data_IF_233444270116
#
_entry.id   IF_233444270116
#
_cell.length_a   1.000
_cell.length_b   1.000
_cell.length_c   1.000
_cell.angle_alpha   90.00
_cell.angle_beta   90.00
_cell.angle_gamma   90.00
#
_symmetry.space_group_name_H-M   'P 1'
#
loop_
_entity.id
_entity.type
_entity.pdbx_description
1 polymer ?
#
# COMPACT_ATOMS: atom_id res chain seq x y z
N UNK A 1 3.23 12.04 -21.51
CA UNK A 1 4.10 10.94 -21.38
C UNK A 1 3.92 10.60 -19.75
N UNK A 2 3.46 9.83 -19.10
CA UNK A 2 3.83 9.62 -17.98
C UNK A 2 4.69 8.78 -17.79
N UNK A 3 6.10 9.43 -17.39
CA UNK A 3 7.79 9.09 -16.75
C UNK A 3 6.88 8.89 -15.36
N UNK A 4 7.45 7.10 -15.17
CA UNK A 4 7.09 6.24 -13.99
C UNK A 4 8.55 6.28 -13.32
N UNK A 5 8.58 7.20 -11.85
CA UNK A 5 9.95 7.18 -11.42
C UNK A 5 10.14 5.90 -10.56
N UNK A 6 10.36 4.99 -11.39
CA UNK A 6 10.42 3.59 -11.13
C UNK A 6 11.44 3.27 -9.57
N UNK A 7 12.38 4.29 -9.62
CA UNK A 7 13.36 4.34 -8.07
C UNK A 7 13.37 5.20 -7.00
N UNK A 8 12.14 6.04 -7.05
CA UNK A 8 11.57 7.05 -6.13
C UNK A 8 10.64 6.14 -5.00
N UNK A 9 10.13 6.25 -4.07
CA UNK A 9 9.65 5.81 -3.31
C UNK A 9 8.15 6.32 -3.52
N UNK A 10 7.13 6.30 -3.51
CA UNK A 10 5.78 6.37 -3.75
C UNK A 10 4.81 6.20 -2.50
N UNK A 11 4.23 7.41 -1.95
CA UNK A 11 2.81 6.80 -1.58
C UNK A 11 1.07 7.64 -1.55
N UNK A 12 0.19 7.11 -1.47
CA UNK A 12 -0.88 7.45 -1.65
C UNK A 12 -2.00 6.93 -0.54
N UNK A 13 -3.12 6.76 -0.79
CA UNK A 13 -4.39 6.53 0.30
C UNK A 13 -4.58 5.71 -0.85
N UNK A 14 -4.79 4.28 -0.31
CA UNK A 14 -5.72 3.69 -0.84
C UNK A 14 -6.53 2.57 -0.62
N UNK A 15 -7.54 3.42 0.27
CA UNK A 15 -8.64 3.08 0.40
C UNK A 15 -9.69 4.11 0.09
N UNK A 16 -10.82 4.19 -0.81
CA UNK A 16 -11.74 5.36 -0.87
C UNK A 16 -12.10 6.68 -0.04
N UNK A 17 -12.26 7.46 -0.73
CA UNK A 17 -12.27 8.92 0.39
C UNK A 17 -13.51 8.85 1.24
N UNK A 18 -13.65 8.98 2.35
CA UNK A 18 -14.58 9.26 2.86
C UNK A 18 -14.58 7.85 4.31
N UNK A 19 -13.98 7.32 3.93
CA UNK A 19 -13.76 5.60 4.89
C UNK A 19 -13.49 5.69 6.28
N UNK A 20 -13.90 5.35 7.06
CA UNK A 20 -13.35 5.21 8.71
C UNK A 20 -12.77 5.03 8.87
N UNK A 21 -11.73 4.01 8.00
CA UNK A 21 -10.05 3.48 7.99
C UNK A 21 -9.71 4.03 6.96
N UNK A 22 -8.23 4.95 6.53
CA UNK A 22 -7.57 5.39 5.86
C UNK A 22 -6.42 4.37 5.68
N UNK A 23 -6.18 4.06 4.32
CA UNK A 23 -5.01 3.04 4.55
C UNK A 23 -4.04 3.58 3.54
N UNK A 24 -2.59 4.26 4.40
CA UNK A 24 -2.02 4.96 3.44
C UNK A 24 -0.37 4.05 3.19
N UNK A 25 -0.60 3.86 1.80
CA UNK A 25 0.40 2.59 1.41
C UNK A 25 1.59 3.59 0.64
N UNK A 26 2.84 3.33 1.45
CA UNK A 26 4.54 4.01 1.01
C UNK A 26 5.17 2.56 0.49
N UNK A 27 5.61 2.62 -0.64
CA UNK A 27 6.57 1.47 -1.22
C UNK A 27 7.72 2.12 -2.35
N UNK A 28 8.74 1.30 -1.97
CA UNK A 28 10.39 1.74 -2.38
C UNK A 28 11.29 1.78 -1.06
N UNK A 29 12.22 2.05 -1.60
CA UNK A 29 13.66 1.79 -0.94
C UNK A 29 13.68 3.13 0.62
N UNK A 30 13.01 3.68 0.65
CA UNK A 30 12.84 4.78 1.78
C UNK A 30 11.59 4.51 2.79
N UNK A 31 10.62 3.27 2.47
CA UNK A 31 9.41 3.05 2.69
C UNK A 31 9.72 2.89 4.66
N UNK A 32 10.71 2.18 5.24
CA UNK A 32 10.76 2.10 6.38
C UNK A 32 11.61 3.15 6.79
N UNK A 33 12.52 3.98 6.18
CA UNK A 33 13.28 4.89 6.78
C UNK A 33 12.01 5.92 6.83
N UNK A 34 11.02 6.40 6.55
CA UNK A 34 10.34 7.22 5.97
C UNK A 34 8.87 6.73 7.75
N UNK A 35 8.83 5.69 8.31
CA UNK A 35 7.94 4.86 8.88
C UNK A 35 8.69 5.29 10.19
N UNK A 36 10.04 5.21 10.05
CA UNK A 36 10.95 4.89 11.13
C UNK A 36 10.97 6.69 12.08
N UNK A 37 10.80 7.27 10.93
CA UNK A 37 11.24 9.12 11.53
C UNK A 37 9.73 9.39 12.06
N UNK A 38 8.11 8.64 11.39
CA UNK A 38 6.92 9.26 11.88
C UNK A 38 6.55 8.72 13.03
N UNK A 39 7.39 7.50 13.68
CA UNK A 39 6.88 6.25 14.64
C UNK A 39 7.83 6.51 15.65
N UNK A 40 8.99 6.88 15.48
CA UNK A 40 10.54 6.68 16.17
C UNK A 40 10.62 5.41 16.21
N UNK A 41 10.18 4.20 15.60
CA UNK A 41 10.86 2.97 15.37
C UNK A 41 11.89 2.86 15.16
N UNK A 42 12.59 2.17 14.92
CA UNK A 42 14.25 2.02 14.61
C UNK A 42 14.01 0.28 13.58
N UNK A 43 13.01 -0.35 13.74
CA UNK A 43 13.07 -1.62 13.42
C UNK A 43 11.22 -1.80 13.01
N UNK A 44 11.00 -2.82 12.45
CA UNK A 44 9.99 -3.56 12.14
C UNK A 44 10.19 -4.43 11.77
N UNK A 45 8.97 -5.77 12.39
CA UNK A 45 9.12 -6.93 11.96
C UNK A 45 7.96 -7.33 10.80
N UNK A 46 8.51 -8.11 9.72
CA UNK A 46 7.83 -8.63 8.78
C UNK A 46 6.54 -8.97 9.03
N UNK A 47 5.11 -8.34 8.28
CA UNK A 47 4.33 -8.60 8.33
C UNK A 47 3.42 -9.02 9.65
N UNK A 48 3.74 -8.24 10.83
CA UNK A 48 3.37 -7.74 12.37
C UNK A 48 3.16 -6.55 12.16
N UNK A 49 1.83 -6.59 12.47
CA UNK A 49 1.18 -5.34 12.81
C UNK A 49 1.23 -4.75 14.46
N UNK A 50 2.01 -3.52 14.35
CA UNK A 50 1.96 -3.12 15.25
C UNK A 50 1.44 -1.60 16.09
N UNK A 51 0.40 -1.31 16.87
CA UNK A 51 0.08 -0.30 17.22
C UNK A 51 0.80 1.08 17.76
N UNK A 52 1.04 1.95 16.90
CA UNK A 52 2.14 3.13 17.07
C UNK A 52 1.74 4.60 17.32
N UNK A 53 2.14 5.58 17.71
CA UNK A 53 1.82 6.68 17.10
C UNK A 53 2.50 7.18 16.65
N UNK A 54 1.82 7.70 15.09
CA UNK A 54 2.64 8.83 14.47
C UNK A 54 2.80 10.19 14.62
N UNK A 55 4.12 10.33 14.31
CA UNK A 55 4.37 12.14 14.37
C UNK A 55 4.80 12.78 13.23
N UNK A 56 4.64 14.28 13.30
CA UNK A 56 5.37 14.65 12.52
C UNK A 56 6.93 15.77 13.13
N UNK A 57 7.67 15.39 12.12
CA UNK A 57 8.92 15.67 12.46
C UNK A 57 9.42 16.62 13.74
N UNK A 58 8.14 17.63 13.56
CA UNK A 58 7.95 18.81 14.75
C UNK A 58 7.54 17.54 16.20
N UNK A 59 7.73 16.85 16.22
CA UNK A 59 7.31 15.57 17.16
C UNK A 59 5.23 15.75 17.67
N UNK A 60 4.99 16.69 16.80
CA UNK A 60 3.70 17.00 17.01
C UNK A 60 3.17 15.77 16.74
N UNK A 61 1.67 15.53 17.43
CA UNK A 61 0.59 14.01 17.64
C UNK A 61 -0.22 14.02 16.11
N UNK A 62 0.11 13.16 15.07
CA UNK A 62 -0.52 12.96 13.63
C UNK A 62 -1.57 11.85 14.06
N UNK A 63 -1.48 10.83 14.76
CA UNK A 63 -2.88 9.91 14.98
C UNK A 63 -1.94 8.81 15.68
N UNK A 64 -2.58 7.95 16.11
CA UNK A 64 -2.23 6.38 16.45
C UNK A 64 -3.24 5.40 15.82
N UNK A 65 -2.02 4.33 15.32
CA UNK A 65 -2.53 3.60 13.78
C UNK A 65 -1.97 2.68 14.23
N UNK A 66 -2.56 1.34 13.16
CA UNK A 66 -1.95 0.29 13.19
C UNK A 66 -0.79 0.49 11.67
N UNK A 67 0.21 0.13 12.05
CA UNK A 67 1.49 0.14 11.28
C UNK A 67 1.62 -1.08 11.21
N UNK A 68 1.52 -1.76 9.32
CA UNK A 68 2.09 -3.18 8.84
C UNK A 68 2.81 -2.82 7.87
N UNK A 69 4.03 -3.44 8.22
CA UNK A 69 5.73 -3.45 7.27
C UNK A 69 5.74 -5.08 6.44
N UNK A 70 5.90 -4.56 5.37
CA UNK A 70 6.41 -5.62 4.16
C UNK A 70 7.60 -5.67 3.37
N UNK A 71 8.14 -6.53 4.24
CA UNK A 71 9.66 -6.45 3.40
C UNK A 71 10.01 -7.05 1.70
N UNK A 72 10.50 -6.32 1.20
CA UNK A 72 11.08 -6.68 -0.34
C UNK A 72 11.55 -8.62 -0.46
N UNK A 73 11.41 -9.36 -0.84
CA UNK A 73 10.07 -9.69 -1.92
C UNK A 73 8.67 -9.62 -1.79
N UNK A 74 8.68 -9.98 0.10
CA UNK A 74 7.44 -10.44 0.31
C UNK A 74 6.58 -9.46 0.59
N UNK A 75 6.21 -8.62 -0.34
CA UNK A 75 4.93 -7.01 -0.43
C UNK A 75 4.24 -7.36 -1.88
N UNK A 76 2.90 -6.49 -2.15
CA UNK A 76 2.15 -6.36 -2.39
C UNK A 76 3.07 -5.96 -3.83
N UNK A 77 4.08 -4.93 -4.12
CA UNK A 77 4.53 -4.43 -5.24
C UNK A 77 6.04 -5.03 -5.51
N UNK A 78 6.63 -6.01 -5.05
CA UNK A 78 7.93 -6.54 -4.50
C UNK A 78 8.80 -5.79 -3.68
N UNK A 79 8.40 -4.27 -3.47
CA UNK A 79 9.76 -3.72 -2.93
C UNK A 79 9.32 -3.66 -1.46
N UNK A 80 9.96 -2.84 -0.44
CA UNK A 80 9.55 -2.73 0.92
C UNK A 80 7.94 -1.83 1.22
N UNK A 81 7.48 -1.93 1.74
CA UNK A 81 6.05 -1.41 1.76
C UNK A 81 5.61 -1.08 3.21
N UNK A 82 5.12 -0.37 3.50
CA UNK A 82 4.45 0.02 5.26
C UNK A 82 3.09 1.03 4.70
N UNK A 83 2.61 0.00 5.53
CA UNK A 83 0.87 0.83 5.36
C UNK A 83 0.95 1.39 7.10
N UNK A 84 0.28 2.52 6.56
CA UNK A 84 -0.52 2.83 7.81
C UNK A 84 -1.78 3.33 7.81
N UNK A 85 -2.76 2.44 8.66
CA UNK A 85 -4.11 2.37 8.59
C UNK A 85 -4.92 3.55 9.72
N UNK A 86 -5.03 4.72 9.27
CA UNK A 86 -5.10 5.37 10.17
C UNK A 86 -6.45 5.92 10.28
N UNK A 87 -6.87 7.14 11.05
CA UNK A 87 -8.40 7.18 11.37
C UNK A 87 -8.85 8.08 10.47
N UNK A 88 -9.79 7.93 9.68
CA UNK A 88 -10.59 8.94 8.37
C UNK A 88 -9.77 8.67 7.34
N UNK A 89 -9.92 8.65 5.94
CA UNK A 89 -9.67 8.38 4.78
C UNK A 89 -9.65 9.81 4.17
N UNK A 90 -10.09 11.00 5.08
CA UNK A 90 -9.89 12.25 4.32
C UNK A 90 -8.92 13.29 4.48
N UNK A 91 -9.31 13.86 5.24
CA UNK A 91 -8.47 15.10 5.82
C UNK A 91 -7.11 14.81 6.61
N UNK A 92 -7.57 13.99 7.75
CA UNK A 92 -6.94 13.50 8.36
C UNK A 92 -5.73 12.62 7.54
N UNK A 93 -5.71 11.63 6.83
CA UNK A 93 -4.94 10.86 5.44
C UNK A 93 -4.17 11.84 5.34
N UNK A 94 -4.83 13.20 4.42
CA UNK A 94 -4.33 13.79 3.32
C UNK A 94 -2.95 14.49 4.82
N UNK A 95 -3.21 15.01 5.50
CA UNK A 95 -2.23 15.57 6.27
C UNK A 95 -1.17 14.50 6.53
N UNK A 96 -1.12 13.72 7.03
CA UNK A 96 -0.32 12.28 7.13
C UNK A 96 0.67 12.47 5.78
N UNK A 97 -0.27 12.06 4.71
CA UNK A 97 0.54 11.81 3.05
C UNK A 97 1.20 12.72 3.33
N UNK A 98 0.97 14.18 3.42
CA UNK A 98 1.58 15.22 3.03
C UNK A 98 2.76 14.97 3.78
N UNK A 99 2.74 15.09 4.94
CA UNK A 99 3.65 14.85 6.07
C UNK A 99 5.00 13.70 5.55
N UNK A 100 4.35 12.53 4.77
CA UNK A 100 5.35 11.49 3.92
C UNK A 100 5.92 12.08 2.61
N UNK A 101 5.27 12.91 2.05
CA UNK A 101 5.72 13.55 0.83
C UNK A 101 7.61 14.42 1.56
N UNK A 102 6.77 15.21 2.37
CA UNK A 102 8.37 16.52 2.97
C UNK A 102 8.70 15.38 3.73
N UNK A 103 9.34 14.03 3.50
CA UNK A 103 10.09 13.00 4.27
C UNK A 103 10.90 12.51 2.78
N UNK A 104 10.43 12.78 1.83
CA UNK A 104 10.67 12.23 0.37
C UNK A 104 10.49 11.35 -0.36
N UNK A 105 9.15 10.64 0.10
CA UNK A 105 8.76 9.99 -1.21
C UNK A 105 7.48 11.21 -2.04
N UNK A 106 7.24 10.30 -2.96
CA UNK A 106 6.37 10.95 -3.88
C UNK A 106 4.75 10.57 -4.20
N UNK A 107 4.25 11.21 -4.94
CA UNK A 107 2.60 10.98 -5.16
C UNK A 107 2.24 9.53 -5.77
N UNK A 108 1.80 8.34 -5.93
CA UNK A 108 1.71 7.47 -6.78
C UNK A 108 0.49 7.99 -7.66
N UNK A 109 0.79 7.75 -9.07
CA UNK A 109 0.13 7.55 -10.01
C UNK A 109 -0.48 6.50 -9.75
N UNK A 110 -2.30 6.89 -10.86
CA UNK A 110 -2.91 6.14 -10.78
C UNK A 110 -2.40 4.73 -11.37
N UNK A 111 -2.89 3.46 -10.19
CA UNK A 111 -2.40 2.09 -10.85
C UNK A 111 -1.10 1.73 -10.49
N UNK A 112 -0.17 2.38 -10.32
CA UNK A 112 1.44 2.45 -10.19
C UNK A 112 1.64 1.50 -9.21
N UNK A 113 1.14 1.18 -8.21
CA UNK A 113 1.21 -0.04 -7.30
C UNK A 113 1.53 -1.21 -8.09
N UNK A 114 0.09 -1.54 -8.84
CA UNK A 114 -0.27 -2.37 -9.49
C UNK A 114 0.85 -2.80 -10.63
N UNK A 115 1.02 -1.70 -11.21
CA UNK A 115 2.38 -1.49 -12.20
C UNK A 115 3.71 -2.04 -11.74
N UNK A 116 4.04 -1.42 -10.23
CA UNK A 116 5.33 -2.00 -9.94
C UNK A 116 5.32 -3.49 -9.60
N UNK A 117 4.19 -3.85 -9.17
CA UNK A 117 3.76 -5.31 -8.58
C UNK A 117 3.74 -6.26 -10.38
N UNK A 118 3.65 -5.77 -11.59
CA UNK A 118 3.75 -6.43 -12.75
C UNK A 118 5.13 -6.16 -13.09
N UNK A 119 5.90 -5.40 -12.78
CA UNK A 119 7.30 -5.24 -13.58
C UNK A 119 8.56 -5.95 -12.34
N UNK A 120 8.22 -6.21 -11.47
CA UNK A 120 8.34 -7.40 -10.14
C UNK A 120 8.32 -8.46 -10.28
N UNK A 121 7.67 -9.00 -11.57
CA UNK A 121 7.07 -10.09 -11.42
C UNK A 121 6.11 -10.35 -10.10
N UNK A 122 5.62 -9.78 -9.61
CA UNK A 122 4.34 -10.13 -8.26
C UNK A 122 3.02 -10.28 -8.88
N UNK A 123 2.93 -10.55 -10.08
CA UNK A 123 1.30 -10.69 -10.90
C UNK A 123 1.68 -10.98 -12.01
N UNK A 124 0.98 -11.55 -12.79
CA UNK A 124 0.69 -11.19 -14.44
C UNK A 124 -0.38 -10.47 -14.64
N UNK A 125 0.11 -10.04 -16.19
CA UNK A 125 -1.67 -8.89 -16.74
C UNK A 125 -2.65 -9.17 -16.46
N UNK A 126 -2.90 -10.66 -16.61
CA UNK A 126 -4.40 -11.09 -16.32
C UNK A 126 -5.20 -10.91 -15.28
N UNK A 127 -3.84 -10.95 -13.88
CA UNK A 127 -4.29 -10.75 -11.70
C UNK A 127 -4.61 -9.47 -12.25
N UNK A 128 -3.56 -8.94 -12.75
CA UNK A 128 -3.84 -7.18 -12.81
C UNK A 128 -5.07 -6.48 -13.48
N UNK A 129 -5.10 -7.08 -14.44
CA UNK A 129 -6.75 -7.03 -14.63
C UNK A 129 -8.03 -7.28 -13.81
N UNK A 130 -7.92 -8.57 -13.57
CA UNK A 130 -8.97 -9.19 -12.67
C UNK A 130 -8.98 -8.61 -11.81
N UNK A 131 -7.96 -7.95 -10.89
CA UNK A 131 -7.96 -7.02 -9.45
C UNK A 131 -8.61 -6.23 -9.91
N UNK A 132 -7.89 -5.02 -11.18
CA UNK A 132 -9.36 -3.84 -11.44
C UNK A 132 -10.51 -4.22 -11.55
N UNK A 133 -10.97 -5.26 -12.11
CA UNK A 133 -12.20 -5.47 -12.14
C UNK A 133 -13.06 -5.99 -10.90
N UNK A 134 -12.32 -6.15 -9.56
CA UNK A 134 -12.88 -6.94 -8.51
C UNK A 134 -12.86 -5.18 -7.97
N UNK A 135 -12.54 -4.39 -7.97
CA UNK A 135 -12.56 -3.09 -7.35
C UNK A 135 -13.30 -2.17 -7.67
N UNK A 136 -13.53 -2.43 -9.58
CA UNK A 136 -14.30 -1.06 -10.15
C UNK A 136 -15.40 -1.55 -10.51
N UNK A 137 -16.12 -3.10 -10.86
CA UNK A 137 -17.02 -3.86 -11.06
C UNK A 137 -18.64 -3.77 -10.28
N UNK A 138 -19.50 -3.02 -11.06
CA UNK A 138 -21.10 -3.09 -10.29
C UNK A 138 -21.73 -4.61 -10.59
N UNK A 139 -21.41 -5.44 -11.74
CA UNK A 139 -21.91 -6.64 -11.91
C UNK A 139 -21.36 -8.02 -11.50
N UNK A 140 -22.06 -8.44 -10.34
CA UNK A 140 -21.84 -9.63 -10.12
C UNK A 140 -21.15 -11.03 -10.59
N UNK A 141 -21.65 -10.93 -11.79
CA UNK A 141 -20.61 -12.12 -12.68
C UNK A 141 -19.53 -11.47 -13.19
N UNK A 142 -19.14 -10.32 -13.45
CA UNK A 142 -17.97 -9.87 -13.43
C UNK A 142 -16.92 -10.45 -12.37
N UNK A 143 -17.77 -9.98 -11.40
CA UNK A 143 -16.86 -9.72 -9.99
C UNK A 143 -16.59 -11.96 -9.70
N UNK A 144 -17.30 -12.29 -9.95
CA UNK A 144 -16.74 -13.96 -9.71
C UNK A 144 -16.06 -14.21 -11.02
N UNK A 145 -16.10 -13.84 -11.55
CA UNK A 145 -15.16 -14.23 -13.21
C UNK A 145 -13.74 -14.04 -12.90
N UNK A 146 -13.50 -12.60 -11.77
CA UNK A 146 -12.37 -12.00 -11.26
C UNK A 146 -11.95 -12.59 -10.41
N UNK A 147 -12.48 -13.08 -9.60
CA UNK A 147 -12.36 -13.91 -8.61
C UNK A 147 -11.88 -15.12 -9.10
N UNK A 148 -12.15 -15.89 -9.60
CA UNK A 148 -11.41 -16.96 -10.08
C UNK A 148 -10.79 -16.76 -10.90
N UNK A 149 -10.22 -16.17 -12.17
CA UNK A 149 -8.87 -15.95 -12.20
C UNK A 149 -8.17 -14.82 -11.39
N UNK A 150 -8.45 -14.57 -10.74
CA UNK A 150 -7.51 -13.65 -9.69
C UNK A 150 -6.49 -14.28 -7.81
N UNK A 151 -7.45 -15.82 -7.95
CA UNK A 151 -7.28 -16.58 -6.60
C UNK A 151 -7.20 -17.80 -7.10
N UNK A 152 -7.95 -19.04 -8.16
CA UNK A 152 -8.09 -20.28 -8.55
C UNK A 152 -6.46 -20.21 -9.37
N UNK A 153 -6.46 -18.95 -10.65
CA UNK A 153 -5.84 -19.39 -11.55
C UNK A 153 -4.38 -19.01 -11.42
N UNK A 154 -4.40 -17.76 -10.35
CA UNK A 154 -3.01 -17.33 -9.83
C UNK A 154 -1.81 -18.29 -9.61
N UNK A 155 -0.68 -17.74 -9.67
CA UNK A 155 0.53 -17.99 -9.84
C UNK A 155 1.04 -17.92 -8.39
N UNK A 156 0.44 -17.12 -7.71
CA UNK A 156 0.99 -16.20 -6.67
C UNK A 156 0.87 -17.49 -5.36
N UNK A 157 2.09 -17.55 -4.86
CA UNK A 157 1.67 -18.41 -3.31
C UNK A 157 1.53 -17.50 -2.37
N UNK A 158 1.39 -16.20 -2.12
CA UNK A 158 1.39 -15.59 -0.88
C UNK A 158 -0.56 -15.14 -0.81
N UNK A 159 -1.17 -15.35 -1.89
CA UNK A 159 -2.65 -15.49 -1.54
C UNK A 159 -3.08 -16.89 -1.26
N UNK A 160 -2.45 -18.04 -1.56
CA UNK A 160 -2.96 -19.29 -1.23
C UNK A 160 -2.56 -19.64 0.53
N UNK A 161 -1.51 -18.61 0.95
CA UNK A 161 -1.62 -18.87 2.64
C UNK A 161 -2.76 -18.28 3.29
N UNK A 162 -3.69 -17.25 3.11
CA UNK A 162 -4.52 -16.58 3.04
C UNK A 162 -5.93 -17.06 3.36
N UNK A 163 -6.19 -17.88 2.62
CA UNK A 163 -7.55 -18.54 2.36
C UNK A 163 -7.79 -19.92 2.95
N UNK A 164 -8.56 -20.39 3.64
CA UNK A 164 -8.47 -21.77 4.18
C UNK A 164 -9.39 -22.64 3.22
#
# INVERSE_FOLDING_TARGET
MYHYRLKETIAAVATSPGSTIGIIRISGDQAFNIASKMTGRNSFSHMKAELLKLKSEKKALLDRCIVLPFRSPESYTGEDVVEFHVHGASLNAADILKKIFEMGAIPALRGEFTFRALLNSKMNLSEAFSINALITSDNPFSVELARKESFENSSYPVLKKFIP
#
